data_IF_967289991107
#
_entry.id   IF_967289991107
#
_cell.length_a   1.000
_cell.length_b   1.000
_cell.length_c   1.000
_cell.angle_alpha   90.00
_cell.angle_beta   90.00
_cell.angle_gamma   90.00
#
_symmetry.space_group_name_H-M   'P 1'
#
loop_
_entity.id
_entity.type
_entity.pdbx_description
1 polymer ?
#
# COMPACT_ATOMS: atom_id res chain seq x y z
N UNK A 1 -1.99 18.82 -26.69
CA UNK A 1 -2.37 17.60 -26.39
C UNK A 1 -3.85 17.35 -25.29
N UNK A 2 -4.80 16.88 -25.87
CA UNK A 2 -6.19 17.15 -25.37
C UNK A 2 -6.53 15.81 -24.35
N UNK A 3 -7.37 15.48 -23.61
CA UNK A 3 -7.86 14.67 -22.24
C UNK A 3 -7.75 12.84 -22.97
N UNK A 4 -8.93 13.54 -24.62
CA UNK A 4 -9.29 12.43 -25.17
C UNK A 4 -8.05 11.83 -26.24
N UNK A 5 -7.04 12.63 -26.62
CA UNK A 5 -5.70 12.03 -26.98
C UNK A 5 -4.83 11.29 -25.70
N UNK A 6 -4.92 11.81 -24.45
CA UNK A 6 -4.04 11.36 -23.43
C UNK A 6 -4.84 9.90 -23.15
N UNK A 7 -5.83 9.63 -23.16
CA UNK A 7 -6.57 8.38 -22.77
C UNK A 7 -6.57 7.87 -24.19
N UNK A 8 -6.74 8.12 -25.45
CA UNK A 8 -6.80 7.14 -26.24
C UNK A 8 -5.05 6.90 -26.57
N UNK A 9 -3.47 7.37 -26.00
CA UNK A 9 -2.58 6.89 -26.35
C UNK A 9 -1.90 6.15 -25.41
N UNK A 10 -2.51 6.22 -23.27
CA UNK A 10 -2.70 5.15 -22.54
C UNK A 10 -3.42 3.58 -22.76
N UNK A 11 -4.65 3.55 -23.45
CA UNK A 11 -5.42 2.65 -24.23
C UNK A 11 -4.29 1.96 -24.91
N UNK A 12 -3.71 2.64 -26.09
CA UNK A 12 -3.00 2.04 -27.26
C UNK A 12 -1.53 1.11 -26.33
N UNK A 13 -0.81 1.75 -25.57
CA UNK A 13 0.42 1.46 -24.54
C UNK A 13 0.03 0.58 -24.16
N UNK A 14 -1.77 0.11 -23.57
CA UNK A 14 -1.96 -1.11 -22.65
C UNK A 14 -2.17 -2.33 -23.47
N UNK A 15 -2.83 -2.27 -24.97
CA UNK A 15 -2.99 -3.23 -25.84
C UNK A 15 -1.55 -3.48 -26.63
N UNK A 16 -0.79 -2.42 -26.72
CA UNK A 16 -0.11 -2.79 -27.55
C UNK A 16 1.36 -4.01 -26.51
N UNK A 17 2.23 -4.69 -27.27
CA UNK A 17 2.70 -5.41 -27.54
C UNK A 17 4.20 -4.51 -28.52
N UNK A 18 3.42 -3.48 -28.62
CA UNK A 18 4.50 -2.65 -29.47
C UNK A 18 5.89 -1.77 -29.12
N UNK A 19 7.02 -2.10 -28.97
CA UNK A 19 7.72 -1.30 -28.54
C UNK A 19 8.91 -2.32 -28.32
N UNK A 20 10.13 -1.59 -28.23
CA UNK A 20 11.02 -2.74 -27.49
C UNK A 20 11.13 -1.98 -26.37
N UNK A 21 10.20 -2.48 -25.36
CA UNK A 21 10.79 -2.61 -23.63
C UNK A 21 11.13 -3.68 -23.74
N UNK A 22 12.16 -3.35 -22.85
CA UNK A 22 12.46 -4.38 -21.51
C UNK A 22 11.56 -5.20 -21.16
N UNK A 23 11.68 -6.49 -20.72
CA UNK A 23 10.67 -7.56 -20.36
C UNK A 23 10.25 -6.80 -18.51
N UNK A 24 8.79 -6.90 -18.76
CA UNK A 24 7.94 -5.78 -17.89
C UNK A 24 9.16 -6.21 -16.43
N UNK A 25 9.38 -7.22 -15.98
CA UNK A 25 10.24 -7.22 -14.76
C UNK A 25 11.58 -6.57 -14.76
N UNK A 26 12.35 -6.22 -15.92
CA UNK A 26 13.47 -5.46 -16.00
C UNK A 26 12.93 -4.03 -16.13
N UNK A 27 12.09 -3.78 -16.51
CA UNK A 27 11.41 -2.07 -16.80
C UNK A 27 10.52 -1.89 -15.13
N UNK A 28 10.45 -3.12 -14.14
CA UNK A 28 10.07 -2.71 -12.81
C UNK A 28 11.61 -2.85 -12.15
N UNK A 29 12.21 -3.68 -12.07
CA UNK A 29 13.29 -3.64 -11.25
C UNK A 29 14.41 -2.40 -11.72
N UNK A 30 14.56 -1.71 -13.20
CA UNK A 30 14.97 -0.31 -13.40
C UNK A 30 14.42 0.87 -12.83
N UNK A 31 13.03 0.87 -12.52
CA UNK A 31 12.49 2.25 -11.73
C UNK A 31 12.91 1.97 -10.32
N UNK A 32 12.35 0.57 -9.51
CA UNK A 32 12.55 0.36 -8.51
C UNK A 32 14.14 0.86 -8.36
N UNK A 33 15.17 0.80 -8.98
CA UNK A 33 16.79 0.70 -8.63
C UNK A 33 17.09 2.53 -8.81
N UNK A 34 16.12 3.08 -9.89
CA UNK A 34 16.52 4.48 -9.81
C UNK A 34 16.12 5.51 -8.64
N UNK A 35 14.81 4.65 -7.67
CA UNK A 35 14.21 4.70 -7.11
C UNK A 35 15.00 4.25 -5.28
N UNK A 36 16.34 3.78 -5.56
CA UNK A 36 17.05 3.10 -4.43
C UNK A 36 16.56 2.06 -3.70
N UNK A 37 15.47 1.37 -4.50
CA UNK A 37 14.86 0.00 -3.84
C UNK A 37 15.44 -1.16 -4.99
N UNK A 38 16.28 -1.15 -5.05
CA UNK A 38 17.10 -1.98 -5.58
C UNK A 38 17.86 -4.07 -5.09
N UNK A 39 17.36 -3.96 -3.27
CA UNK A 39 17.70 -4.85 -3.26
C UNK A 39 16.70 -5.01 -1.82
N UNK A 40 15.37 -4.67 -2.45
CA UNK A 40 14.39 -4.69 -1.74
C UNK A 40 14.13 -6.59 -1.19
N UNK A 41 13.94 -6.87 0.08
CA UNK A 41 13.48 -6.24 1.30
C UNK A 41 14.90 -5.76 1.90
N UNK A 42 16.29 -5.78 1.97
CA UNK A 42 17.30 -5.60 2.34
C UNK A 42 18.24 -3.99 1.64
N UNK A 43 16.77 -2.90 2.14
CA UNK A 43 17.04 -1.58 1.63
C UNK A 43 18.27 -1.26 3.06
N UNK A 44 19.54 -0.59 2.75
CA UNK A 44 20.35 0.00 3.40
C UNK A 44 20.51 1.37 3.64
N UNK A 45 19.24 1.72 2.67
CA UNK A 45 18.72 3.43 3.16
C UNK A 45 16.96 2.90 3.10
N UNK A 46 16.67 3.16 4.70
CA UNK A 46 14.97 3.48 4.47
C UNK A 46 14.99 5.05 4.04
N UNK A 47 14.28 5.08 2.79
CA UNK A 47 14.00 6.68 2.22
C UNK A 47 12.94 6.78 2.73
N UNK A 48 12.47 8.27 3.05
CA UNK A 48 11.28 8.45 4.13
C UNK A 48 9.91 8.25 3.78
N UNK A 49 8.75 8.33 4.17
CA UNK A 49 7.43 7.92 3.67
C UNK A 49 6.94 8.74 2.34
N UNK A 50 7.42 9.79 2.16
CA UNK A 50 7.07 11.05 1.30
C UNK A 50 7.96 10.46 0.22
N UNK A 51 8.85 9.84 -0.01
CA UNK A 51 9.99 9.47 -1.10
C UNK A 51 9.34 8.16 -1.90
N UNK A 52 8.48 7.43 -1.03
CA UNK A 52 7.95 5.89 -1.61
C UNK A 52 6.94 6.45 -2.12
N UNK A 53 6.15 7.61 -1.57
CA UNK A 53 4.92 7.94 -2.32
C UNK A 53 5.00 8.55 -3.69
N UNK A 54 6.30 9.78 -3.67
CA UNK A 54 6.58 10.39 -5.14
C UNK A 54 6.83 8.88 -5.64
N UNK A 55 7.78 8.32 -5.45
CA UNK A 55 8.33 7.52 -6.34
C UNK A 55 7.44 5.82 -6.78
N UNK A 56 6.08 5.52 -6.26
CA UNK A 56 5.47 4.83 -6.45
C UNK A 56 4.18 4.82 -6.85
N UNK A 57 3.88 6.13 -6.51
CA UNK A 57 2.13 6.40 -6.07
C UNK A 57 1.47 5.91 -5.26
N UNK A 58 2.41 4.88 -4.69
CA UNK A 58 1.64 4.18 -3.33
C UNK A 58 1.43 4.71 -2.00
N UNK A 59 0.84 4.47 -1.20
CA UNK A 59 0.81 4.83 0.32
C UNK A 59 1.04 3.61 1.32
N UNK A 60 2.03 3.31 1.86
CA UNK A 60 2.57 2.07 2.28
C UNK A 60 1.70 1.84 3.64
N UNK A 61 1.08 3.25 3.98
CA UNK A 61 0.56 2.59 5.86
C UNK A 61 -0.29 3.93 5.54
N UNK A 62 -0.31 5.17 5.55
CA UNK A 62 -1.68 5.94 5.55
C UNK A 62 -1.90 6.79 4.53
N UNK A 63 -3.38 6.71 3.72
CA UNK A 63 -3.89 7.33 2.70
C UNK A 63 -4.52 8.72 3.14
N UNK A 64 -3.39 9.63 2.53
CA UNK A 64 -3.65 11.11 2.80
C UNK A 64 -3.85 11.73 1.58
N UNK A 65 -5.66 12.78 1.99
CA UNK A 65 -6.15 12.97 0.66
C UNK A 65 -6.48 14.00 1.36
N UNK A 66 -7.08 15.35 0.45
CA UNK A 66 -7.44 16.69 1.04
C UNK A 66 -9.25 16.15 0.59
N UNK A 67 -9.77 16.29 1.40
CA UNK A 67 -11.68 16.38 1.28
C UNK A 67 -11.94 17.49 2.43
N UNK A 68 -13.48 17.24 2.13
CA UNK A 68 -14.52 18.54 2.95
C UNK A 68 -14.87 17.54 3.55
N UNK A 69 -14.82 18.80 5.15
CA UNK A 69 -15.94 18.47 5.94
C UNK A 69 -17.15 18.07 6.10
N UNK A 70 -17.88 17.15 6.46
CA UNK A 70 -19.08 17.38 6.00
C UNK A 70 -20.23 18.08 6.68
N UNK A 71 -20.11 19.38 7.21
CA UNK A 71 -20.63 20.42 7.71
C UNK A 71 -21.54 21.29 6.81
N UNK A 72 -22.50 22.38 7.21
CA UNK A 72 -23.25 23.65 6.82
C UNK A 72 -22.48 24.07 6.19
N UNK A 73 -21.17 24.25 6.50
CA UNK A 73 -20.34 25.07 5.97
C UNK A 73 -18.80 24.57 5.75
N UNK A 74 -18.80 23.62 4.56
CA UNK A 74 -17.64 22.45 4.20
C UNK A 74 -16.02 23.42 3.94
N UNK A 75 -15.58 22.98 4.44
CA UNK A 75 -13.92 23.86 4.51
C UNK A 75 -12.75 22.46 4.13
N UNK A 76 -11.80 22.65 3.08
CA UNK A 76 -11.15 21.41 3.20
C UNK A 76 -9.88 21.08 4.12
N UNK A 77 -9.97 19.61 4.26
CA UNK A 77 -9.21 19.37 5.65
C UNK A 77 -8.04 18.66 4.65
N UNK A 78 -7.18 18.30 5.44
CA UNK A 78 -6.26 16.79 5.05
C UNK A 78 -6.83 16.11 6.32
N UNK A 79 -7.57 14.68 5.64
CA UNK A 79 -7.89 13.20 6.11
C UNK A 79 -6.35 12.29 5.95
N UNK A 80 -5.77 12.11 7.27
CA UNK A 80 -5.25 10.89 7.59
C UNK A 80 -6.32 9.67 7.75
N UNK A 81 -6.43 8.74 6.62
CA UNK A 81 -6.82 7.43 6.94
C UNK A 81 -5.61 6.14 7.04
N UNK A 82 -6.47 5.14 7.38
CA UNK A 82 -6.08 3.83 7.64
C UNK A 82 -5.72 3.87 5.64
N UNK A 83 -4.15 3.07 5.19
CA UNK A 83 -4.61 2.71 3.53
C UNK A 83 -4.87 1.14 3.38
N UNK A 84 -5.31 1.11 2.65
CA UNK A 84 -5.90 -0.43 2.51
C UNK A 84 -5.01 -0.78 1.48
N UNK A 85 -3.76 -0.48 2.11
CA UNK A 85 -2.83 -1.53 1.22
C UNK A 85 -2.03 -2.68 1.44
N UNK A 86 -3.31 -3.47 1.90
CA UNK A 86 -3.07 -5.13 2.02
C UNK A 86 -3.36 -5.54 0.82
N UNK A 87 -2.57 -6.84 0.62
CA UNK A 87 -3.07 -7.55 -0.99
C UNK A 87 -4.05 -8.12 -1.18
N UNK A 88 -4.55 -8.38 -0.09
CA UNK A 88 -5.98 -9.62 0.21
C UNK A 88 -6.71 -8.80 1.60
N UNK A 89 -8.40 -9.11 0.88
CA UNK A 89 -8.90 -8.83 2.12
C UNK A 89 -8.94 -9.54 3.76
N UNK A 90 -8.17 -9.38 4.39
CA UNK A 90 -7.75 -9.60 5.46
C UNK A 90 -9.08 -9.54 6.80
N UNK A 91 -9.85 -8.39 6.59
CA UNK A 91 -10.50 -8.32 7.01
C UNK A 91 -11.56 -8.78 7.07
N UNK A 92 -12.39 -8.96 5.57
CA UNK A 92 -13.32 -9.71 5.84
C UNK A 92 -13.53 -11.15 5.84
N UNK A 93 -12.31 -12.19 5.30
CA UNK A 93 -11.83 -13.13 5.80
C UNK A 93 -12.29 -14.06 7.23
N UNK A 94 -12.62 -13.33 8.10
CA UNK A 94 -13.41 -13.92 9.30
C UNK A 94 -15.22 -14.04 9.61
N UNK A 95 -15.07 -12.65 8.55
CA UNK A 95 -16.66 -12.53 8.33
C UNK A 95 -17.67 -12.42 7.16
N UNK A 96 -16.76 -12.91 6.32
CA UNK A 96 -17.26 -13.32 4.75
C UNK A 96 -17.08 -14.76 4.45
N UNK A 97 -17.23 -15.70 5.16
CA UNK A 97 -17.72 -16.98 4.93
C UNK A 97 -16.45 -18.12 4.23
N UNK A 98 -15.01 -17.72 4.08
CA UNK A 98 -14.00 -18.51 3.61
C UNK A 98 -13.62 -19.47 4.49
N UNK A 99 -14.11 -20.83 4.38
CA UNK A 99 -13.54 -21.80 5.52
C UNK A 99 -12.13 -21.52 5.58
N UNK A 100 -11.45 -21.74 6.68
CA UNK A 100 -10.42 -21.17 7.48
C UNK A 100 -9.16 -22.26 6.26
N UNK A 101 -9.75 -23.68 5.93
CA UNK A 101 -8.67 -24.25 5.35
C UNK A 101 -8.48 -23.14 3.87
N UNK A 102 -9.55 -22.76 3.19
CA UNK A 102 -9.15 -22.29 2.18
C UNK A 102 -8.49 -20.82 2.24
N UNK A 103 -8.58 -20.17 3.45
CA UNK A 103 -8.14 -18.66 3.92
C UNK A 103 -6.53 -19.32 3.81
N UNK A 104 -5.99 -20.56 4.67
CA UNK A 104 -4.36 -20.89 4.71
C UNK A 104 -3.96 -21.38 3.33
N UNK A 105 -4.59 -22.08 2.14
CA UNK A 105 -4.13 -22.32 1.12
C UNK A 105 -3.90 -20.89 0.16
N UNK A 106 -5.08 -19.66 0.03
CA UNK A 106 -4.46 -18.29 -0.60
C UNK A 106 -3.68 -17.81 -0.02
N UNK A 107 -3.30 -18.39 1.80
CA UNK A 107 -2.31 -17.34 2.19
C UNK A 107 -1.00 -18.19 2.18
N UNK A 108 -0.78 -19.03 1.88
CA UNK A 108 0.21 -20.12 1.28
C UNK A 108 0.91 -19.82 -0.24
N UNK A 109 -0.23 -19.69 -1.07
CA UNK A 109 -0.09 -18.98 -2.17
C UNK A 109 0.55 -17.51 -2.27
N UNK A 110 -0.18 -17.04 -1.62
CA UNK A 110 0.62 -15.43 -1.32
C UNK A 110 1.55 -15.28 -0.46
N UNK A 111 1.77 -15.71 0.32
CA UNK A 111 3.24 -16.01 0.99
C UNK A 111 4.24 -16.64 -0.52
N UNK A 112 4.32 -17.60 -1.37
CA UNK A 112 4.87 -18.18 -2.38
C UNK A 112 4.80 -17.27 -3.17
N UNK A 113 4.10 -16.36 -3.34
CA UNK A 113 4.10 -14.84 -4.80
C UNK A 113 5.34 -13.78 -4.16
N UNK A 114 5.25 -13.85 -2.92
CA UNK A 114 5.93 -12.66 -2.04
C UNK A 114 7.80 -13.15 -2.44
N UNK A 115 7.84 -14.16 -2.33
CA UNK A 115 9.23 -14.59 -2.35
C UNK A 115 9.37 -14.84 -3.80
N UNK A 116 8.68 -15.19 -4.77
CA UNK A 116 8.98 -15.12 -5.88
C UNK A 116 9.41 -13.32 -6.25
N UNK A 117 8.41 -12.71 -5.94
CA UNK A 117 8.65 -11.24 -5.93
C UNK A 117 9.92 -10.73 -5.55
N UNK A 118 10.56 -11.34 -4.47
CA UNK A 118 11.62 -10.90 -3.73
C UNK A 118 12.68 -11.73 -4.38
N UNK A 119 12.79 -12.89 -4.96
CA UNK A 119 13.77 -13.42 -5.68
C UNK A 119 13.92 -12.44 -6.99
N UNK A 120 12.74 -11.96 -7.79
CA UNK A 120 12.96 -11.36 -8.78
C UNK A 120 13.65 -9.94 -8.63
N UNK A 121 13.37 -9.47 -7.87
CA UNK A 121 13.98 -8.33 -7.53
C UNK A 121 15.47 -8.23 -7.33
N UNK A 122 15.71 -9.01 -5.90
CA UNK A 122 17.16 -9.34 -5.35
C UNK A 122 17.01 -10.89 -5.06
N UNK A 123 18.04 -11.36 -6.14
CA UNK A 123 18.28 -12.73 -6.22
C UNK A 123 18.86 -13.92 -5.16
N UNK A 124 19.79 -12.53 -4.61
CA UNK A 124 20.75 -12.84 -3.44
C UNK A 124 20.17 -12.84 -1.89
N UNK A 125 18.86 -12.64 -2.33
CA UNK A 125 17.78 -12.23 -0.25
C UNK A 125 18.00 -13.30 0.14
N UNK A 126 18.48 -13.47 1.20
CA UNK A 126 18.34 -15.05 1.79
C UNK A 126 16.87 -14.53 3.30
N UNK A 127 16.34 -15.54 3.83
CA UNK A 127 15.75 -15.54 4.81
C UNK A 127 13.64 -15.63 4.23
N UNK A 128 13.53 -15.59 3.55
CA UNK A 128 12.74 -15.57 2.21
C UNK A 128 11.60 -15.59 3.24
N UNK A 129 11.61 -17.17 3.95
CA UNK A 129 10.18 -17.39 4.47
C UNK A 129 9.89 -16.58 5.51
N UNK A 130 10.90 -16.04 6.36
CA UNK A 130 11.01 -15.19 7.22
C UNK A 130 10.43 -13.91 6.99
N UNK A 131 11.08 -13.63 5.49
CA UNK A 131 10.76 -11.77 5.52
C UNK A 131 9.24 -12.08 5.23
N UNK A 132 8.31 -13.17 4.04
CA UNK A 132 7.52 -12.91 3.67
C UNK A 132 6.06 -13.04 4.68
N UNK A 133 6.36 -14.23 6.15
CA UNK A 133 5.84 -14.17 7.17
C UNK A 133 5.54 -12.92 7.87
N UNK A 134 6.70 -11.81 8.13
CA UNK A 134 6.58 -10.57 8.65
C UNK A 134 5.81 -9.66 7.75
N UNK A 135 5.83 -9.56 6.54
CA UNK A 135 4.94 -8.85 5.03
C UNK A 135 3.43 -9.14 5.63
N UNK A 136 3.03 -10.52 5.54
CA UNK A 136 1.75 -11.15 5.53
C UNK A 136 1.31 -10.52 7.38
N UNK A 137 2.40 -10.63 8.34
CA UNK A 137 1.67 -10.39 9.81
C UNK A 137 1.87 -8.63 9.79
N UNK A 138 2.21 -7.75 9.22
CA UNK A 138 2.44 -6.58 9.16
C UNK A 138 1.08 -6.12 8.62
N UNK A 139 0.85 -6.74 7.15
CA UNK A 139 -0.94 -6.77 6.67
C UNK A 139 -1.93 -6.77 7.61
N UNK A 140 -1.73 -8.04 7.90
CA UNK A 140 -2.74 -9.11 9.04
C UNK A 140 -2.77 -7.50 10.35
N UNK A 141 -1.79 -6.78 10.95
CA UNK A 141 -2.54 -5.79 11.28
C UNK A 141 -2.92 -4.55 11.46
N UNK A 142 -2.16 -4.09 10.01
CA UNK A 142 -3.09 -2.94 9.47
C UNK A 142 -4.64 -3.38 9.36
N UNK A 143 -5.04 -4.82 8.35
CA UNK A 143 -6.06 -4.59 8.54
C UNK A 143 -6.97 -4.80 9.70
N UNK A 144 -6.49 -5.52 10.60
CA UNK A 144 -7.24 -5.44 12.37
C UNK A 144 -7.32 -3.89 12.63
N UNK A 145 -6.50 -2.99 12.45
CA UNK A 145 -6.68 -1.25 12.51
C UNK A 145 -7.63 -1.09 12.05
N UNK A 146 -7.66 -1.30 10.56
CA UNK A 146 -8.58 -0.54 10.06
C UNK A 146 -10.21 -1.66 10.22
N UNK A 147 -10.52 -2.65 10.45
CA UNK A 147 -11.49 -3.05 11.42
C UNK A 147 -11.61 -2.19 12.71
N UNK A 148 -11.18 -2.28 13.65
CA UNK A 148 -11.23 -1.83 14.72
C UNK A 148 -11.49 0.09 14.17
N UNK A 149 -11.04 0.28 13.42
CA UNK A 149 -11.44 1.80 12.82
C UNK A 149 -12.52 1.67 12.49
N UNK A 150 -13.45 1.03 11.67
CA UNK A 150 -14.87 0.79 11.10
C UNK A 150 -15.77 0.91 12.12
N UNK A 151 -15.63 -0.38 13.22
CA UNK A 151 -16.34 -0.62 14.21
C UNK A 151 -17.11 0.40 15.12
N UNK A 152 -15.76 1.36 15.59
CA UNK A 152 -15.68 2.54 16.49
C UNK A 152 -16.33 3.70 15.85
N UNK A 153 -16.37 3.81 14.78
CA UNK A 153 -17.00 4.98 13.55
C UNK A 153 -18.41 4.87 13.73
N UNK A 154 -18.86 3.35 13.93
CA UNK A 154 -20.61 3.38 14.06
C UNK A 154 -21.64 3.97 15.51
N UNK A 155 -20.28 4.23 16.29
CA UNK A 155 -20.71 4.69 17.58
C UNK A 155 -21.20 5.99 17.91
N UNK A 156 -19.98 7.02 17.85
CA UNK A 156 -19.87 8.30 18.43
C UNK A 156 -19.01 9.38 18.29
N UNK A 157 -18.28 9.14 17.39
CA UNK A 157 -17.17 10.14 16.88
C UNK A 157 -16.99 10.67 15.40
N UNK A 158 -17.79 12.06 15.55
CA UNK A 158 -17.42 13.26 14.69
C UNK A 158 -16.74 12.93 14.08
N UNK A 159 -15.91 13.49 13.20
CA UNK A 159 -14.61 13.54 12.55
C UNK A 159 -13.34 14.15 13.14
N UNK A 160 -13.09 13.28 14.11
CA UNK A 160 -11.86 14.31 15.09
C UNK A 160 -10.66 14.90 14.16
N UNK A 161 -10.78 16.64 14.34
CA UNK A 161 -9.78 17.15 14.21
C UNK A 161 -9.12 17.74 14.77
N UNK A 162 -7.95 17.07 14.47
CA UNK A 162 -6.26 17.87 15.15
C UNK A 162 -5.60 18.68 14.24
N UNK A 163 -5.30 19.61 15.19
CA UNK A 163 -4.14 20.37 14.66
C UNK A 163 -2.91 19.79 14.62
N UNK A 164 -2.24 20.14 13.04
CA UNK A 164 -0.75 19.36 12.94
C UNK A 164 -0.60 19.53 14.61
N UNK A 165 -0.08 21.13 15.09
CA UNK A 165 0.47 21.13 16.41
C UNK A 165 0.39 20.10 17.37
N UNK A 166 -1.15 19.82 17.80
CA UNK A 166 -1.25 19.37 18.75
C UNK A 166 -0.80 17.25 18.31
N UNK A 167 -1.28 17.31 16.41
CA UNK A 167 -0.76 16.04 16.35
C UNK A 167 0.85 15.63 16.93
N UNK A 168 1.93 16.50 16.62
CA UNK A 168 2.95 16.62 16.45
C UNK A 168 3.27 16.02 18.32
N UNK A 169 2.41 16.91 18.99
CA UNK A 169 2.90 16.33 20.59
C UNK A 169 2.42 14.98 21.27
N UNK A 170 1.50 14.15 20.17
CA UNK A 170 1.37 13.08 20.32
C UNK A 170 2.09 11.75 19.76
N UNK A 171 3.03 12.20 18.41
CA UNK A 171 4.00 11.93 18.12
C UNK A 171 5.44 11.96 19.12
N UNK A 172 5.35 13.53 19.90
CA UNK A 172 7.29 13.72 20.15
C UNK A 172 6.95 13.25 21.41
N UNK A 173 6.12 12.67 22.55
CA UNK A 173 6.04 12.50 23.66
C UNK A 173 6.76 11.06 23.60
N UNK A 174 7.86 10.91 24.24
CA UNK A 174 9.05 9.91 24.40
C UNK A 174 8.59 9.07 25.44
#
# INVERSE_FOLDING_TARGET
>A
MNATDMVKAAYRSCLGHYGYYEGEPAAIGRVLKEHGIEDWPSMKKFRSYLDVLKITGLEPLFHIEVTRTKQNFPTNIIQLNTASSYALPWTEWPNNGIGKRRAMAIETEYKYLIKNIILLLNNNAQNLETTARSIISMEKAMAKLDEMRRDKVYGFWTEPTLSLFDLSQYFENR
#
